data_IF_693890083252
#
_entry.id   IF_693890083252
#
_cell.length_a   1.000
_cell.length_b   1.000
_cell.length_c   1.000
_cell.angle_alpha   90.00
_cell.angle_beta   90.00
_cell.angle_gamma   90.00
#
_symmetry.space_group_name_H-M   'P 1'
#
loop_
_entity.id
_entity.type
_entity.pdbx_description
1 polymer ?
#
# COMPACT_ATOMS: atom_id res chain seq x y z
N UNK A 1 21.84 -19.57 58.20
CA UNK A 1 21.09 -20.57 57.30
C UNK A 1 19.85 -20.23 56.58
N UNK A 2 20.00 -19.50 55.87
CA UNK A 2 19.16 -19.02 55.24
C UNK A 2 18.84 -18.23 53.51
N UNK A 3 19.40 -18.97 53.28
CA UNK A 3 19.76 -19.07 51.58
C UNK A 3 18.57 -21.04 51.01
N UNK A 4 17.16 -20.54 50.47
CA UNK A 4 16.57 -20.96 50.38
C UNK A 4 14.74 -20.79 49.43
N UNK A 5 14.88 -19.18 49.24
CA UNK A 5 13.04 -18.62 48.96
C UNK A 5 13.11 -17.79 48.05
N UNK A 6 14.15 -18.09 46.79
CA UNK A 6 14.30 -17.43 46.09
C UNK A 6 13.98 -18.43 44.39
N UNK A 7 14.13 -19.69 44.93
CA UNK A 7 13.90 -20.66 43.79
C UNK A 7 12.56 -20.97 42.93
N UNK A 8 11.35 -20.21 43.83
CA UNK A 8 9.53 -20.78 43.38
C UNK A 8 9.50 -19.52 42.47
N UNK A 9 9.99 -18.86 41.53
CA UNK A 9 9.33 -17.91 41.03
C UNK A 9 9.74 -17.86 39.03
N UNK A 10 10.10 -19.26 39.00
CA UNK A 10 9.72 -19.51 37.61
C UNK A 10 8.82 -20.38 37.18
N UNK A 11 8.10 -20.16 37.48
CA UNK A 11 6.40 -20.12 36.67
C UNK A 11 6.08 -20.08 35.61
N UNK A 12 6.57 -21.41 34.48
CA UNK A 12 5.66 -21.36 33.64
C UNK A 12 5.73 -19.78 32.30
N UNK A 13 7.03 -20.15 31.82
CA UNK A 13 6.80 -19.54 30.16
C UNK A 13 6.49 -20.54 28.84
N UNK A 14 5.22 -21.03 29.04
CA UNK A 14 4.64 -22.07 28.26
C UNK A 14 3.73 -20.39 27.57
N UNK A 15 4.14 -20.30 26.32
CA UNK A 15 3.40 -19.20 25.90
C UNK A 15 4.19 -19.80 24.17
N UNK A 16 2.81 -20.46 23.43
CA UNK A 16 2.50 -20.40 22.00
C UNK A 16 3.92 -20.30 20.88
N UNK A 17 4.45 -21.40 20.37
CA UNK A 17 4.50 -21.09 19.26
C UNK A 17 3.99 -20.18 17.95
N UNK A 18 3.85 -19.03 17.92
CA UNK A 18 3.19 -17.74 17.11
C UNK A 18 3.83 -18.05 15.87
N UNK A 19 3.11 -18.77 14.45
CA UNK A 19 3.79 -18.59 13.42
C UNK A 19 4.32 -17.55 13.21
N UNK A 20 5.44 -17.61 12.92
CA UNK A 20 7.05 -16.58 12.66
C UNK A 20 6.42 -15.51 11.72
N UNK A 21 5.80 -14.44 11.69
CA UNK A 21 6.05 -13.18 11.23
C UNK A 21 6.93 -13.17 10.58
N UNK A 22 6.76 -13.09 8.86
CA UNK A 22 8.13 -13.07 7.86
C UNK A 22 7.87 -11.70 7.93
N UNK A 23 9.37 -10.66 7.85
CA UNK A 23 9.37 -9.39 7.52
C UNK A 23 9.88 -9.11 6.26
N UNK A 24 9.65 -8.00 5.18
CA UNK A 24 10.41 -7.13 4.54
C UNK A 24 11.08 -6.17 4.88
N UNK A 25 12.39 -5.80 4.71
CA UNK A 25 12.93 -4.78 5.28
C UNK A 25 13.36 -4.43 4.06
N UNK A 26 13.93 -3.03 3.75
CA UNK A 26 14.60 -2.27 3.02
C UNK A 26 14.63 -0.72 2.95
N UNK A 27 14.72 -0.07 2.47
CA UNK A 27 14.90 1.61 2.49
C UNK A 27 14.29 2.35 1.09
N UNK A 28 13.82 3.05 1.35
CA UNK A 28 13.54 4.05 0.20
C UNK A 28 14.24 5.41 -0.05
N UNK A 29 14.74 5.67 -1.14
CA UNK A 29 15.56 6.58 -1.98
C UNK A 29 14.77 7.27 -2.69
N UNK A 30 15.39 8.95 -2.92
CA UNK A 30 15.40 9.56 -4.03
C UNK A 30 16.22 8.75 -5.16
N UNK A 31 15.30 8.73 -6.04
CA UNK A 31 15.65 7.82 -7.53
C UNK A 31 16.49 8.73 -8.05
N UNK A 32 16.84 9.68 -7.88
CA UNK A 32 17.68 10.71 -8.55
C UNK A 32 18.95 10.98 -8.20
N UNK A 33 19.07 10.73 -6.68
CA UNK A 33 20.09 11.71 -5.78
C UNK A 33 20.82 10.59 -5.36
N UNK A 34 19.74 9.51 -5.25
CA UNK A 34 20.04 8.04 -4.00
C UNK A 34 20.08 8.18 -2.60
N UNK A 35 19.49 9.49 -1.62
CA UNK A 35 19.32 10.19 -0.76
C UNK A 35 18.30 9.25 -0.03
N UNK A 36 18.24 9.09 1.14
CA UNK A 36 17.08 8.38 2.02
C UNK A 36 15.86 9.36 1.70
N UNK A 37 14.71 8.70 2.08
CA UNK A 37 13.85 9.58 2.14
C UNK A 37 12.89 9.00 3.35
N UNK A 38 13.10 9.70 4.32
CA UNK A 38 12.27 9.92 5.33
C UNK A 38 10.69 9.93 5.74
N UNK A 39 9.69 9.52 6.99
CA UNK A 39 8.43 8.88 6.25
C UNK A 39 7.59 9.30 5.28
N UNK A 40 8.28 8.04 4.10
CA UNK A 40 7.39 7.50 3.25
C UNK A 40 6.79 6.00 3.67
N UNK A 41 5.70 6.35 3.48
CA UNK A 41 4.52 4.97 3.82
C UNK A 41 4.95 3.99 3.03
N UNK A 42 4.99 2.72 3.22
CA UNK A 42 5.08 1.98 2.44
C UNK A 42 3.71 0.74 3.11
N UNK A 43 2.95 0.64 1.97
CA UNK A 43 1.87 -0.06 2.02
C UNK A 43 1.40 -2.09 1.76
N UNK A 44 1.95 -2.92 2.13
CA UNK A 44 1.81 -4.21 2.07
C UNK A 44 0.36 -4.71 1.80
N UNK A 45 -0.48 -4.99 0.39
CA UNK A 45 -1.70 -5.69 0.30
C UNK A 45 -1.46 -6.94 -0.08
N UNK A 46 -2.03 -8.28 0.41
CA UNK A 46 -1.77 -9.80 0.67
C UNK A 46 -3.44 -9.93 -0.02
N UNK A 47 -3.03 -10.59 -1.26
CA UNK A 47 -4.89 -11.20 -1.84
C UNK A 47 -4.96 -12.75 -1.98
N UNK A 48 -5.89 -13.00 -1.91
CA UNK A 48 -6.24 -14.67 -2.57
C UNK A 48 -6.87 -14.81 -3.37
N UNK A 49 -6.56 -15.38 -4.32
CA UNK A 49 -7.71 -15.38 -6.10
C UNK A 49 -8.58 -16.61 -5.29
N UNK A 50 -9.88 -16.91 -5.66
CA UNK A 50 -11.36 -17.91 -5.29
C UNK A 50 -12.21 -17.84 -6.36
N UNK A 51 -12.85 -18.61 -6.25
CA UNK A 51 -14.40 -18.48 -6.67
C UNK A 51 -13.79 -19.30 -7.74
N UNK A 52 -15.30 -19.79 -8.54
CA UNK A 52 -15.41 -20.54 -9.81
C UNK A 52 -14.94 -20.11 -11.29
N UNK A 53 -14.17 -21.30 -11.81
CA UNK A 53 -14.12 -20.58 -13.37
C UNK A 53 -15.20 -19.97 -14.29
N UNK A 54 -14.93 -18.72 -14.66
CA UNK A 54 -16.05 -17.65 -15.10
C UNK A 54 -16.29 -16.48 -13.95
N UNK A 55 -16.67 -17.00 -12.92
CA UNK A 55 -16.60 -16.46 -11.48
C UNK A 55 -15.38 -16.07 -10.65
N UNK A 56 -14.47 -15.43 -10.82
CA UNK A 56 -13.41 -15.25 -10.48
C UNK A 56 -13.52 -13.95 -9.38
N UNK A 57 -12.68 -14.48 -8.08
CA UNK A 57 -13.41 -13.78 -6.82
C UNK A 57 -11.56 -13.04 -5.68
N UNK A 58 -11.24 -11.74 -5.77
CA UNK A 58 -9.84 -11.43 -4.86
C UNK A 58 -10.50 -11.25 -3.55
N UNK A 59 -10.08 -12.09 -2.65
CA UNK A 59 -10.15 -11.50 -1.36
C UNK A 59 -8.94 -11.01 -0.67
N UNK A 60 -9.03 -10.12 0.22
CA UNK A 60 -8.08 -9.36 1.00
C UNK A 60 -8.01 -10.49 2.32
N UNK A 61 -6.77 -10.48 2.13
CA UNK A 61 -6.46 -11.37 3.10
C UNK A 61 -5.49 -10.62 4.41
N UNK A 62 -4.52 -9.23 4.07
CA UNK A 62 -4.02 -9.07 5.16
C UNK A 62 -3.63 -6.77 4.39
N UNK A 63 -3.74 -6.24 5.08
CA UNK A 63 -3.03 -5.24 5.05
C UNK A 63 -1.92 -4.75 6.34
N UNK A 64 -0.61 -4.20 5.62
CA UNK A 64 0.22 -3.71 6.60
C UNK A 64 0.50 -2.44 6.22
N UNK A 65 1.18 -1.62 6.80
CA UNK A 65 1.61 -0.25 6.90
C UNK A 65 2.80 -0.20 7.87
N UNK A 66 3.69 0.61 7.48
CA UNK A 66 4.73 1.47 7.83
C UNK A 66 5.51 2.27 7.39
N UNK A 67 6.33 3.38 8.28
CA UNK A 67 6.78 4.70 8.00
C UNK A 67 8.30 4.07 7.76
N UNK A 68 8.89 4.85 7.16
CA UNK A 68 10.73 5.04 6.74
C UNK A 68 10.94 5.82 7.69
N UNK A 69 12.33 5.16 7.95
CA UNK A 69 13.39 6.10 9.83
C UNK A 69 13.36 7.12 8.97
N UNK A 70 14.07 7.97 10.34
CA UNK A 70 14.87 9.11 9.35
C UNK A 70 16.36 8.88 8.19
N UNK A 71 16.74 7.58 8.02
CA UNK A 71 17.81 6.80 7.28
C UNK A 71 17.05 6.25 5.89
N UNK A 72 15.40 6.66 6.02
CA UNK A 72 14.70 6.20 4.77
C UNK A 72 14.91 4.43 5.14
N UNK A 73 14.62 3.79 6.36
CA UNK A 73 14.56 2.31 6.52
C UNK A 73 13.08 1.91 6.64
N UNK A 74 12.61 0.92 6.32
CA UNK A 74 11.36 0.07 7.04
C UNK A 74 11.54 -1.35 7.06
N UNK A 75 10.89 -1.63 8.08
CA UNK A 75 10.73 -3.26 8.43
C UNK A 75 8.88 -2.83 8.10
N UNK A 76 8.23 -3.70 7.26
CA UNK A 76 6.96 -4.37 6.84
C UNK A 76 6.79 -5.74 7.00
N UNK A 77 5.90 -5.85 8.11
CA UNK A 77 5.61 -7.17 8.77
C UNK A 77 4.73 -8.00 7.51
N UNK A 78 4.72 -8.90 7.24
CA UNK A 78 4.51 -10.04 6.50
C UNK A 78 2.94 -10.61 7.01
N UNK A 79 1.94 -10.60 6.68
CA UNK A 79 0.60 -11.96 7.56
C UNK A 79 1.50 -13.29 7.72
N UNK A 80 1.44 -14.39 8.73
CA UNK A 80 1.96 -15.45 9.13
C UNK A 80 0.45 -16.01 9.24
N UNK A 81 0.03 -17.63 8.87
CA UNK A 81 1.20 -17.74 7.86
C UNK A 81 0.49 -17.32 6.28
N UNK A 82 1.92 -16.92 5.95
CA UNK A 82 1.53 -16.85 4.47
C UNK A 82 1.00 -17.61 3.43
N UNK A 83 -0.73 -17.19 3.46
CA UNK A 83 -1.32 -18.06 2.28
C UNK A 83 -2.42 -17.28 1.35
N UNK A 84 -1.58 -15.70 0.99
CA UNK A 84 -1.91 -15.27 -0.17
C UNK A 84 -1.17 -15.97 -1.37
N UNK A 85 -2.19 -15.29 -2.79
CA UNK A 85 -1.58 -15.89 -3.97
C UNK A 85 -0.67 -14.44 -4.19
N UNK A 86 -0.85 -13.05 -4.36
CA UNK A 86 -0.40 -11.71 -4.62
C UNK A 86 -0.41 -11.10 -3.64
N UNK A 87 1.00 -10.27 -3.59
CA UNK A 87 1.79 -9.51 -2.45
C UNK A 87 2.33 -8.41 -3.03
N UNK A 88 1.09 -7.04 -2.96
CA UNK A 88 1.33 -6.04 -3.96
C UNK A 88 2.16 -4.72 -2.54
N UNK A 89 3.22 -4.23 -2.88
CA UNK A 89 3.78 -3.63 -1.57
C UNK A 89 4.20 -2.40 -2.25
N UNK A 90 3.39 -1.24 -2.06
CA UNK A 90 3.95 -0.10 -2.34
C UNK A 90 4.25 0.71 -1.69
N UNK A 91 5.28 2.07 -2.08
CA UNK A 91 5.88 2.85 -1.13
C UNK A 91 5.81 4.20 -1.74
N UNK A 92 5.09 5.45 -1.01
CA UNK A 92 5.01 6.60 -1.27
C UNK A 92 4.91 7.79 -0.28
N UNK A 93 5.39 8.87 -0.73
CA UNK A 93 5.77 10.06 -0.11
C UNK A 93 5.03 11.22 -0.72
N UNK A 94 4.05 11.99 -0.51
CA UNK A 94 4.15 12.78 -1.29
C UNK A 94 4.77 13.99 -2.03
N UNK A 95 4.79 14.63 -2.66
CA UNK A 95 6.38 15.05 -4.08
C UNK A 95 6.34 13.76 -5.10
N UNK A 96 6.01 12.18 -4.71
CA UNK A 96 6.77 11.38 -5.39
C UNK A 96 6.08 10.53 -6.06
N UNK A 97 6.14 10.05 -7.40
CA UNK A 97 5.36 9.27 -8.00
C UNK A 97 5.52 8.00 -7.18
N UNK A 98 4.35 7.29 -6.96
CA UNK A 98 4.23 6.47 -6.30
C UNK A 98 5.23 4.86 -6.64
N UNK A 99 6.15 4.03 -6.22
CA UNK A 99 6.77 2.66 -6.50
C UNK A 99 6.08 2.00 -6.06
N UNK A 100 5.60 1.01 -7.19
CA UNK A 100 4.58 -0.51 -6.74
C UNK A 100 5.35 -1.83 -7.50
N UNK A 101 5.78 -2.53 -6.99
CA UNK A 101 6.35 -3.91 -6.95
C UNK A 101 5.46 -4.64 -8.35
N UNK A 102 4.01 -4.72 -8.59
CA UNK A 102 3.78 -5.47 -9.29
C UNK A 102 3.44 -4.29 -10.88
N UNK A 103 3.16 -3.16 -11.09
CA UNK A 103 3.06 -2.14 -11.63
C UNK A 103 3.95 -0.75 -11.78
N UNK A 104 4.06 -0.27 -12.96
CA UNK A 104 4.89 0.86 -12.83
C UNK A 104 3.61 1.54 -12.97
N UNK A 105 3.85 3.00 -12.44
CA UNK A 105 2.78 4.21 -12.62
C UNK A 105 3.82 5.71 -13.05
N UNK A 106 3.31 6.00 -14.21
CA UNK A 106 1.78 5.89 -14.10
C UNK A 106 1.23 4.95 -15.27
N UNK A 107 1.82 4.35 -15.85
CA UNK A 107 0.89 3.39 -16.60
C UNK A 107 0.63 2.27 -16.83
N UNK A 108 0.50 1.67 -15.36
CA UNK A 108 0.21 0.41 -14.75
C UNK A 108 0.44 -0.85 -15.88
N UNK A 109 1.28 -0.96 -16.06
CA UNK A 109 2.03 -1.57 -16.96
C UNK A 109 3.03 -2.94 -16.02
N UNK A 110 2.35 -3.90 -16.01
CA UNK A 110 2.82 -5.01 -15.29
C UNK A 110 4.67 -5.55 -15.03
N UNK A 111 5.23 -4.96 -14.14
CA UNK A 111 6.78 -4.90 -13.87
C UNK A 111 7.18 -6.48 -14.18
N UNK A 112 8.28 -7.09 -15.39
CA UNK A 112 9.06 -8.15 -15.70
C UNK A 112 9.36 -8.32 -13.80
N UNK A 113 10.03 -8.32 -12.79
CA UNK A 113 10.19 -8.81 -11.96
C UNK A 113 9.43 -8.00 -10.53
N UNK A 114 8.68 -9.09 -9.80
CA UNK A 114 7.98 -8.39 -8.65
C UNK A 114 8.05 -8.27 -7.59
N UNK A 115 9.96 -8.64 -7.03
CA UNK A 115 10.26 -8.93 -6.04
C UNK A 115 10.42 -7.46 -5.95
N UNK A 116 10.35 -7.14 -4.42
CA UNK A 116 10.42 -5.64 -3.82
C UNK A 116 12.26 -5.52 -4.01
N UNK A 117 12.87 -4.77 -4.42
CA UNK A 117 13.98 -4.42 -4.27
C UNK A 117 14.35 -3.90 -2.67
N UNK A 118 16.15 -4.21 -1.89
CA UNK A 118 16.33 -3.41 -0.89
C UNK A 118 16.46 -1.71 -0.50
N UNK A 119 16.70 -1.71 -2.04
CA UNK A 119 16.05 -0.30 -2.21
C UNK A 119 15.29 -0.13 -3.31
N UNK A 120 14.05 0.92 -2.09
CA UNK A 120 13.14 1.31 -3.22
C UNK A 120 12.73 2.58 -3.91
N UNK A 121 13.13 2.86 -5.19
CA UNK A 121 13.65 4.23 -5.65
C UNK A 121 12.16 5.01 -5.85
N UNK A 122 11.60 6.15 -5.13
CA UNK A 122 10.65 6.98 -5.89
C UNK A 122 10.86 8.60 -6.65
N UNK A 123 10.46 8.25 -7.79
CA UNK A 123 10.53 9.52 -8.63
C UNK A 123 9.93 10.62 -8.31
N UNK A 124 10.76 12.14 -8.01
CA UNK A 124 9.97 13.26 -7.81
C UNK A 124 9.17 13.22 -9.41
N UNK A 125 7.70 14.28 -8.60
CA UNK A 125 6.70 13.71 -9.92
C UNK A 125 7.71 15.53 -10.36
N UNK A 126 7.60 15.48 -11.98
CA UNK A 126 8.16 16.72 -12.78
C UNK A 126 7.74 17.95 -12.20
N UNK A 127 8.57 19.03 -12.33
CA UNK A 127 8.18 20.60 -11.76
C UNK A 127 6.83 21.03 -12.73
N UNK A 128 5.83 21.37 -12.06
CA UNK A 128 4.58 21.91 -12.10
C UNK A 128 3.51 20.58 -12.04
N UNK A 129 3.65 19.67 -12.28
CA UNK A 129 3.12 18.37 -11.89
C UNK A 129 3.12 17.87 -10.56
N UNK A 130 1.82 17.50 -10.07
CA UNK A 130 1.71 17.06 -8.48
C UNK A 130 0.47 16.24 -8.45
N UNK A 131 0.23 15.86 -7.25
CA UNK A 131 -1.01 14.66 -7.32
C UNK A 131 -2.03 15.64 -7.33
N UNK A 132 -2.33 16.55 -7.00
CA UNK A 132 -3.64 17.39 -7.04
C UNK A 132 -3.84 17.62 -8.05
N UNK A 133 -2.73 17.54 -9.39
CA UNK A 133 -3.34 17.57 -10.71
C UNK A 133 -3.84 16.52 -11.46
N UNK A 134 -2.63 15.75 -10.70
CA UNK A 134 -3.05 14.12 -11.47
C UNK A 134 -4.26 13.88 -10.78
N UNK A 135 -5.19 13.82 -9.94
CA UNK A 135 -6.42 14.09 -9.53
C UNK A 135 -7.46 14.49 -10.19
N UNK A 136 -7.26 15.88 -11.22
CA UNK A 136 -7.93 17.26 -11.76
C UNK A 136 -8.58 16.10 -12.61
N UNK A 137 -8.08 15.03 -13.42
CA UNK A 137 -9.10 14.82 -14.74
C UNK A 137 -9.63 13.79 -14.53
N UNK A 138 -9.62 13.38 -12.54
CA UNK A 138 -10.22 12.10 -11.57
C UNK A 138 -11.75 12.94 -11.58
N UNK A 139 -12.07 14.16 -12.30
CA UNK A 139 -13.34 14.69 -12.42
C UNK A 139 -14.11 13.89 -13.09
N UNK A 140 -14.74 13.17 -12.92
CA UNK A 140 -15.91 12.31 -13.96
C UNK A 140 -16.39 13.53 -14.99
N UNK A 141 -16.01 14.00 -16.01
CA UNK A 141 -16.66 14.77 -17.10
C UNK A 141 -17.88 14.66 -16.81
N UNK A 142 -18.88 15.08 -16.57
CA UNK A 142 -20.64 15.43 -16.46
C UNK A 142 -20.72 15.44 -17.75
N UNK A 143 -20.30 14.12 -18.79
CA UNK A 143 -20.55 14.24 -20.32
C UNK A 143 -22.18 14.24 -20.23
N UNK A 144 -22.74 15.84 -20.91
CA UNK A 144 -23.82 15.71 -21.18
C UNK A 144 -24.16 15.10 -22.58
N UNK A 145 -24.62 13.44 -22.83
CA UNK A 145 -25.10 12.74 -23.64
C UNK A 145 -25.40 13.62 -24.30
N UNK A 146 -25.20 14.09 -26.01
CA UNK A 146 -26.35 14.54 -26.44
C UNK A 146 -26.91 14.18 -27.56
N UNK A 147 -28.41 13.52 -27.07
CA UNK A 147 -29.39 12.81 -27.52
C UNK A 147 -30.18 12.53 -26.77
N UNK A 148 -31.78 13.03 -26.86
CA UNK A 148 -32.99 12.54 -26.32
C UNK A 148 -32.96 12.27 -25.19
N UNK A 149 -34.25 13.03 -24.50
CA UNK A 149 -35.32 12.95 -23.45
C UNK A 149 -35.64 14.49 -23.08
N UNK A 150 -37.02 14.34 -23.25
CA UNK A 150 -37.81 15.51 -22.62
C UNK A 150 -37.35 16.07 -21.38
N UNK A 151 -36.72 17.43 -21.17
CA UNK A 151 -36.58 17.31 -18.92
C UNK A 151 -38.20 16.86 -18.72
N UNK A 152 -38.11 16.33 -17.17
CA UNK A 152 -39.28 15.99 -16.53
C UNK A 152 -38.95 17.38 -15.41
N UNK A 153 -40.33 17.93 -15.70
CA UNK A 153 -40.92 19.19 -14.60
C UNK A 153 -40.76 18.98 -13.28
N UNK A 154 -39.25 18.54 -12.80
CA UNK A 154 -38.54 18.50 -11.27
C UNK A 154 -37.57 19.09 -10.95
N UNK A 155 -36.96 19.59 -12.29
CA UNK A 155 -35.41 19.83 -11.79
C UNK A 155 -35.34 21.92 -12.25
N UNK A 156 -36.42 22.50 -11.87
CA UNK A 156 -36.43 23.99 -11.86
C UNK A 156 -36.95 24.54 -10.32
N UNK A 157 -35.51 24.27 -9.28
CA UNK A 157 -35.77 25.02 -7.91
C UNK A 157 -34.26 24.41 -7.62
N UNK A 158 -33.36 25.62 -7.92
CA UNK A 158 -32.25 25.30 -6.62
C UNK A 158 -30.84 26.02 -7.56
N UNK A 159 -31.28 26.66 -9.00
CA UNK A 159 -30.43 27.62 -9.15
C UNK A 159 -30.63 28.99 -8.48
N UNK A 160 -31.01 29.00 -7.75
CA UNK A 160 -31.51 31.08 -7.15
C UNK A 160 -30.95 30.79 -5.85
N UNK A 161 -29.79 30.81 -5.23
CA UNK A 161 -29.57 31.79 -4.00
C UNK A 161 -28.02 31.14 -4.23
#
# INVERSE_FOLDING_TARGET
MNTCKILALLGLLALAGTGCATTLSGQVVDARTGQPIPGAVVLGVWTKAGGLPGLATTKLVAVKETETDAQGRFVLERPAPLTSDEESVTAYKPGYIAWNNLFVFPTAVRRESTRVPSRVPLEAFPRGESHRRHKAPCRFPRTRHPGRGRPSRHAEILDRR
#
